data_IF_027801546666
#
_entry.id   IF_027801546666
#
_cell.length_a   1.000
_cell.length_b   1.000
_cell.length_c   1.000
_cell.angle_alpha   90.00
_cell.angle_beta   90.00
_cell.angle_gamma   90.00
#
_symmetry.space_group_name_H-M   'P 1'
#
loop_
_entity.id
_entity.type
_entity.pdbx_description
1 polymer ?
#
# COMPACT_ATOMS: atom_id res chain seq x y z
N UNK A 1 6.35 35.28 6.98
CA UNK A 1 7.91 34.92 7.20
C UNK A 1 7.37 33.23 6.99
N UNK A 2 8.36 32.57 6.13
CA UNK A 2 7.72 31.17 5.98
C UNK A 2 7.87 30.41 7.02
N UNK A 3 7.09 29.33 7.44
CA UNK A 3 6.96 28.84 8.42
C UNK A 3 8.14 27.19 7.99
N UNK A 4 8.37 27.08 9.18
CA UNK A 4 9.64 25.88 9.36
C UNK A 4 8.44 24.51 8.59
N UNK A 5 9.22 23.41 8.49
CA UNK A 5 8.06 22.46 8.07
C UNK A 5 9.52 21.41 8.36
N UNK A 6 9.08 19.97 9.09
CA UNK A 6 9.66 19.04 9.34
C UNK A 6 9.17 17.88 9.42
N UNK A 7 9.80 16.56 9.65
CA UNK A 7 9.30 15.36 9.20
C UNK A 7 9.36 14.90 10.69
N UNK A 8 7.68 14.47 11.95
CA UNK A 8 8.04 14.11 13.14
C UNK A 8 7.17 12.41 12.89
N UNK A 9 7.01 11.85 11.77
CA UNK A 9 6.71 10.72 11.40
C UNK A 9 7.08 10.13 10.22
N UNK A 10 7.20 9.13 10.12
CA UNK A 10 7.43 8.57 8.50
C UNK A 10 7.21 6.80 8.97
N UNK A 11 6.74 6.12 7.84
CA UNK A 11 6.59 4.43 7.70
C UNK A 11 6.83 4.59 5.99
N UNK A 12 6.87 3.03 5.86
CA UNK A 12 7.42 2.74 4.14
C UNK A 12 6.45 1.27 4.55
N UNK A 13 6.34 0.56 3.34
CA UNK A 13 6.06 -0.32 2.90
C UNK A 13 6.76 -0.94 1.37
N UNK A 14 7.63 -2.10 1.21
CA UNK A 14 8.33 -2.42 0.24
C UNK A 14 8.84 -3.45 0.16
N UNK A 15 9.48 -4.15 -1.20
CA UNK A 15 9.69 -5.35 -1.70
C UNK A 15 10.61 -5.91 -1.08
N UNK A 16 11.43 -4.84 0.29
CA UNK A 16 13.08 -5.31 1.17
C UNK A 16 12.19 -5.51 2.28
N UNK A 17 10.75 -4.64 2.73
CA UNK A 17 10.38 -5.09 4.41
C UNK A 17 9.24 -4.25 4.33
N UNK A 18 8.22 -4.73 4.91
CA UNK A 18 7.24 -4.06 5.67
C UNK A 18 7.45 -3.51 7.04
N UNK A 19 7.61 -1.81 7.42
CA UNK A 19 8.57 -0.95 8.56
C UNK A 19 9.59 -1.00 8.60
N UNK A 20 9.61 0.72 8.81
CA UNK A 20 10.50 1.26 9.09
C UNK A 20 12.38 0.26 9.08
N UNK A 21 12.37 -0.58 10.24
CA UNK A 21 13.28 -0.86 11.03
C UNK A 21 13.62 -2.53 9.90
N UNK A 22 12.59 -2.64 9.30
CA UNK A 22 12.57 -4.01 8.27
C UNK A 22 13.07 -3.70 7.52
N UNK A 23 13.20 -2.66 6.39
CA UNK A 23 13.33 -1.72 5.41
C UNK A 23 15.03 -1.06 5.13
N UNK A 24 15.05 -0.45 6.55
CA UNK A 24 16.41 0.08 6.67
C UNK A 24 17.51 -1.08 6.67
N UNK A 25 16.83 -2.04 7.66
CA UNK A 25 18.23 -3.38 7.94
C UNK A 25 18.42 -3.81 6.30
N UNK A 26 17.21 -4.06 5.79
CA UNK A 26 17.14 -4.66 4.22
C UNK A 26 18.18 -3.83 3.84
N UNK A 27 18.10 -2.31 3.40
CA UNK A 27 18.60 -1.37 2.42
C UNK A 27 20.20 -1.34 2.75
N UNK A 28 20.65 -1.34 3.97
CA UNK A 28 21.99 -1.24 4.53
C UNK A 28 22.86 -1.88 4.37
N UNK A 29 22.03 -4.08 4.12
CA UNK A 29 22.74 -4.48 3.58
C UNK A 29 22.63 -5.32 2.61
N UNK A 30 21.53 -4.51 2.04
CA UNK A 30 22.03 -4.54 0.29
C UNK A 30 20.72 -6.02 -0.36
N UNK A 31 20.43 -5.79 0.58
CA UNK A 31 18.87 -7.09 0.06
C UNK A 31 17.99 -6.70 -1.16
N UNK A 32 17.94 -7.28 -1.98
CA UNK A 32 17.54 -7.47 -3.16
C UNK A 32 15.98 -7.97 -2.96
N UNK A 33 14.63 -7.09 -3.31
CA UNK A 33 13.58 -7.16 -3.27
C UNK A 33 12.88 -7.44 -4.82
N UNK A 34 13.88 -7.72 -5.56
CA UNK A 34 13.30 -7.73 -6.79
C UNK A 34 13.19 -9.60 -7.11
N UNK A 35 11.88 -10.38 -7.57
CA UNK A 35 12.05 -12.23 -7.28
C UNK A 35 11.05 -12.39 -8.36
N UNK A 36 11.18 -13.75 -8.64
CA UNK A 36 9.92 -13.99 -9.84
C UNK A 36 8.56 -13.61 -8.91
N UNK A 37 7.74 -13.27 -10.34
CA UNK A 37 6.49 -12.75 -9.76
C UNK A 37 5.91 -13.73 -9.21
N UNK A 38 5.19 -14.20 -7.89
CA UNK A 38 3.93 -14.98 -7.29
C UNK A 38 3.19 -14.50 -7.50
N UNK A 39 2.77 -13.72 -7.81
CA UNK A 39 1.06 -13.16 -7.31
C UNK A 39 0.01 -14.03 -8.61
N UNK A 40 0.54 -14.34 -10.04
CA UNK A 40 0.12 -14.92 -11.42
C UNK A 40 1.14 -15.50 -11.92
N UNK A 41 0.91 -16.47 -12.72
CA UNK A 41 1.86 -17.05 -13.57
C UNK A 41 2.84 -16.31 -14.68
N UNK A 42 3.79 -15.79 -14.60
CA UNK A 42 4.35 -14.91 -15.28
C UNK A 42 5.57 -15.91 -16.26
N UNK A 43 5.20 -16.79 -16.62
CA UNK A 43 5.74 -17.81 -17.68
C UNK A 43 5.37 -17.18 -19.22
N UNK A 44 4.08 -16.46 -19.81
CA UNK A 44 4.01 -16.09 -21.22
C UNK A 44 4.29 -15.00 -21.30
N UNK A 45 5.06 -14.23 -20.23
CA UNK A 45 5.48 -12.72 -20.29
C UNK A 45 7.17 -12.44 -20.11
N UNK A 46 7.33 -11.60 -21.39
CA UNK A 46 8.84 -10.79 -21.45
C UNK A 46 9.78 -10.55 -20.28
N UNK A 47 8.58 -9.61 -19.46
CA UNK A 47 9.19 -9.74 -17.85
C UNK A 47 8.35 -10.38 -16.62
N UNK A 48 9.44 -11.18 -15.65
CA UNK A 48 8.98 -11.78 -14.94
C UNK A 48 9.18 -12.08 -13.86
N UNK A 49 10.03 -10.61 -13.71
CA UNK A 49 10.22 -10.41 -12.03
C UNK A 49 9.74 -9.18 -11.60
N UNK A 50 9.08 -8.69 -10.34
CA UNK A 50 8.50 -7.93 -9.52
C UNK A 50 9.27 -7.74 -8.25
N UNK A 51 9.23 -6.50 -7.21
CA UNK A 51 9.23 -5.99 -6.67
C UNK A 51 7.93 -6.28 -5.58
N UNK A 52 7.74 -7.29 -5.54
CA UNK A 52 6.38 -7.68 -5.02
C UNK A 52 6.16 -7.50 -3.08
N UNK A 53 5.56 -6.88 -2.42
CA UNK A 53 5.04 -6.73 -1.23
C UNK A 53 4.72 -7.92 -0.45
N UNK A 54 5.49 -9.19 -0.08
CA UNK A 54 4.46 -9.85 0.38
C UNK A 54 4.45 -10.04 1.86
N UNK A 55 4.86 -9.59 2.50
CA UNK A 55 4.60 -9.34 4.01
C UNK A 55 4.13 -8.75 4.68
N UNK A 56 3.03 -7.68 4.13
CA UNK A 56 2.00 -6.93 4.72
C UNK A 56 1.28 -7.62 5.53
N UNK A 57 0.76 -7.20 6.73
CA UNK A 57 0.39 -7.60 7.33
C UNK A 57 -0.79 -6.57 8.12
N UNK A 58 -1.91 -6.59 8.00
CA UNK A 58 -3.07 -5.61 8.76
C UNK A 58 -3.86 -6.56 9.71
N UNK A 59 -2.85 -7.53 10.33
CA UNK A 59 -3.72 -8.38 11.82
C UNK A 59 -3.78 -7.23 12.71
N UNK A 60 -3.01 -6.32 13.08
CA UNK A 60 -3.43 -5.10 14.35
C UNK A 60 -4.25 -3.79 13.66
N UNK A 61 -4.64 -4.38 12.69
CA UNK A 61 -5.62 -2.74 11.90
C UNK A 61 -6.40 -3.71 11.39
N UNK A 62 -7.52 -4.19 12.27
CA UNK A 62 -8.46 -5.02 11.49
C UNK A 62 -9.60 -4.15 10.64
N UNK A 63 -9.49 -3.01 11.29
CA UNK A 63 -10.65 -1.82 10.75
C UNK A 63 -10.10 -1.25 8.84
N UNK A 64 -8.91 -1.80 8.83
CA UNK A 64 -8.43 -1.42 7.43
C UNK A 64 -7.82 -2.76 6.51
N UNK A 65 -8.22 -4.25 7.39
CA UNK A 65 -8.50 -5.30 6.32
C UNK A 65 -9.41 -5.54 5.94
N UNK A 66 -10.00 -4.22 5.32
CA UNK A 66 -11.07 -5.21 4.24
C UNK A 66 -11.01 -4.82 2.85
N UNK A 67 -10.58 -6.17 2.46
CA UNK A 67 -10.07 -6.69 1.30
C UNK A 67 -11.17 -6.51 -0.09
N UNK A 68 -12.06 -6.88 0.27
CA UNK A 68 -12.90 -6.28 -0.90
C UNK A 68 -13.41 -4.82 -0.78
N UNK A 69 -13.34 -4.07 0.19
CA UNK A 69 -13.89 -2.74 0.42
C UNK A 69 -12.59 -1.75 -0.61
N UNK A 70 -11.00 -2.06 -0.08
CA UNK A 70 -10.17 -0.97 -0.39
C UNK A 70 -8.88 -1.97 -1.18
N UNK A 71 -8.76 -1.22 -2.81
CA UNK A 71 -7.46 -2.26 -3.02
C UNK A 71 -6.48 -2.41 -2.24
N UNK A 72 -5.33 -2.96 -2.54
CA UNK A 72 -4.05 -3.32 -1.99
C UNK A 72 -3.31 -2.19 -1.86
N UNK A 73 -3.22 -1.05 -3.32
CA UNK A 73 -2.53 0.43 -2.32
C UNK A 73 -3.09 1.16 -1.59
N UNK A 74 -4.20 1.28 -1.15
CA UNK A 74 -4.91 1.71 -0.41
C UNK A 74 -4.83 1.00 1.18
N UNK A 75 -4.57 -0.23 1.04
CA UNK A 75 -4.28 -1.03 2.47
C UNK A 75 -2.44 -0.66 2.85
N UNK A 76 -1.68 -0.72 1.74
CA UNK A 76 -0.11 0.16 1.97
C UNK A 76 -0.13 1.76 2.41
N UNK A 77 -1.45 2.45 1.99
CA UNK A 77 -1.33 3.60 2.16
C UNK A 77 -1.85 3.81 3.85
N UNK A 78 -2.50 3.33 4.25
CA UNK A 78 -3.39 3.03 5.30
C UNK A 78 -2.79 2.69 6.63
N UNK A 79 -1.80 1.59 6.02
CA UNK A 79 -0.97 1.18 6.92
C UNK A 79 0.49 2.12 7.54
N UNK A 80 0.69 2.57 6.32
CA UNK A 80 2.05 3.77 6.63
C UNK A 80 1.33 4.80 7.29
N UNK A 81 0.07 5.48 6.52
CA UNK A 81 -0.60 6.48 7.35
C UNK A 81 -0.55 6.54 9.33
N UNK A 82 -0.99 5.09 8.93
CA UNK A 82 -1.48 5.02 10.75
C UNK A 82 -0.29 4.64 11.37
N UNK A 83 0.95 3.91 11.21
CA UNK A 83 2.30 3.85 12.00
C UNK A 83 2.88 5.12 12.16
N UNK A 84 2.59 5.57 10.81
CA UNK A 84 3.34 7.44 10.62
C UNK A 84 2.81 8.30 11.88
N UNK A 85 1.56 8.72 11.84
CA UNK A 85 0.67 9.11 13.07
C UNK A 85 1.14 8.77 14.15
N UNK A 86 1.14 7.41 14.32
CA UNK A 86 2.08 6.87 15.62
C UNK A 86 3.50 7.81 16.55
N UNK A 87 3.98 7.24 15.01
CA UNK A 87 5.91 7.82 15.64
C UNK A 87 5.65 9.17 15.22
N UNK A 88 5.06 10.40 14.79
CA UNK A 88 4.86 11.63 15.07
C UNK A 88 3.95 12.15 16.23
N UNK A 89 3.32 10.76 17.03
CA UNK A 89 3.26 11.36 18.37
C UNK A 89 1.63 12.22 18.62
N UNK A 90 0.84 12.53 17.38
CA UNK A 90 -0.20 13.10 17.05
C UNK A 90 -1.71 12.72 17.81
N UNK A 91 -1.77 13.61 18.16
CA UNK A 91 -3.09 13.09 18.94
C UNK A 91 -4.29 13.57 17.71
N UNK A 92 -5.46 12.59 18.61
CA UNK A 92 -6.86 12.59 17.41
C UNK A 92 -7.42 14.34 17.34
N UNK A 93 -7.12 14.87 18.51
CA UNK A 93 -7.16 16.50 18.22
C UNK A 93 -6.47 17.24 17.83
N UNK A 94 -5.60 16.78 17.71
CA UNK A 94 -4.52 18.10 16.15
C UNK A 94 -5.08 17.41 14.80
N UNK A 95 -5.13 15.91 14.71
CA UNK A 95 -5.84 15.09 13.43
C UNK A 95 -6.64 16.02 12.55
N UNK A 96 -7.91 16.70 13.80
CA UNK A 96 -8.89 17.18 13.17
C UNK A 96 -8.55 18.41 12.50
N UNK A 97 -7.64 19.06 12.40
CA UNK A 97 -7.39 20.32 11.46
C UNK A 97 -6.01 19.99 10.50
N UNK A 98 -5.54 18.37 10.75
CA UNK A 98 -4.87 17.94 9.52
C UNK A 98 -5.51 17.99 8.01
N UNK A 99 -4.45 18.20 7.21
CA UNK A 99 -4.59 18.01 5.72
C UNK A 99 -4.32 17.02 5.54
N UNK A 100 -4.72 16.37 4.42
CA UNK A 100 -3.88 14.67 4.25
C UNK A 100 -4.16 15.26 2.62
N UNK A 101 -2.74 15.12 2.20
CA UNK A 101 -1.59 14.88 0.89
C UNK A 101 -1.19 13.17 0.01
N UNK A 102 -2.06 13.05 -0.87
CA UNK A 102 -1.70 10.79 -1.02
C UNK A 102 -1.26 11.08 -2.63
N UNK A 103 -0.71 10.83 -3.03
CA UNK A 103 -0.90 10.26 -4.97
C UNK A 103 -0.55 9.14 -5.23
N UNK A 104 -0.92 8.55 -5.87
CA UNK A 104 -0.96 6.99 -6.50
C UNK A 104 -1.18 7.31 -8.39
N UNK A 105 -0.18 6.26 -8.88
CA UNK A 105 -0.17 6.53 -9.84
C UNK A 105 -1.38 5.94 -11.01
N UNK A 106 -1.58 4.20 -10.49
CA UNK A 106 -2.53 3.32 -10.51
C UNK A 106 -3.37 3.12 -10.15
N UNK A 107 -3.57 3.45 -8.49
CA UNK A 107 -4.14 3.60 -7.99
C UNK A 107 -4.83 1.46 -7.39
N UNK A 108 -6.13 1.26 -7.71
CA UNK A 108 -6.58 0.06 -7.65
C UNK A 108 -7.25 -0.46 -9.06
N UNK A 109 -5.81 -0.58 -10.08
CA UNK A 109 -6.21 -1.17 -11.14
C UNK A 109 -5.76 -2.93 -11.17
N UNK A 110 -5.88 -3.29 -10.23
CA UNK A 110 -6.71 -4.52 -10.63
C UNK A 110 -7.96 -4.70 -10.25
N UNK A 111 -8.58 -4.38 -9.62
CA UNK A 111 -9.76 -3.68 -9.21
C UNK A 111 -10.82 -3.26 -10.23
N UNK A 112 -10.11 -1.81 -10.73
CA UNK A 112 -10.88 -1.92 -11.61
C UNK A 112 -10.83 -2.70 -13.10
N UNK A 113 -9.69 -3.84 -13.56
CA UNK A 113 -9.46 -4.33 -13.99
C UNK A 113 -10.51 -5.50 -14.42
N UNK A 114 -11.26 -5.98 -12.74
CA UNK A 114 -11.88 -6.98 -12.56
C UNK A 114 -13.09 -6.39 -12.65
N UNK A 115 -12.96 -5.34 -12.70
CA UNK A 115 -14.72 -4.81 -12.52
C UNK A 115 -14.88 -4.79 -13.92
N UNK A 116 -14.28 -4.40 -15.14
CA UNK A 116 -14.29 -3.86 -16.15
C UNK A 116 -14.58 -5.07 -16.90
N UNK A 117 -13.67 -6.41 -16.25
CA UNK A 117 -14.00 -7.66 -17.24
C UNK A 117 -15.88 -7.94 -16.71
N UNK A 118 -16.11 -7.98 -15.57
CA UNK A 118 -17.38 -8.47 -15.01
C UNK A 118 -18.60 -7.63 -16.01
N UNK A 119 -18.34 -6.19 -16.43
CA UNK A 119 -19.13 -5.21 -16.91
C UNK A 119 -19.18 -5.95 -18.58
N UNK A 120 -18.36 -5.97 -18.80
CA UNK A 120 -18.68 -6.57 -20.55
C UNK A 120 -18.55 -7.79 -20.88
N UNK A 121 -17.96 -9.01 -19.93
CA UNK A 121 -18.25 -10.30 -20.58
C UNK A 121 -19.29 -10.85 -19.79
N UNK A 122 -19.88 -10.64 -18.31
CA UNK A 122 -20.48 -11.00 -18.04
C UNK A 122 -22.07 -10.38 -17.57
N UNK A 123 -22.70 -9.70 -16.12
CA UNK A 123 -24.21 -9.05 -16.57
C UNK A 123 -23.56 -7.80 -15.73
N UNK A 124 -23.97 -6.61 -16.27
CA UNK A 124 -23.53 -5.25 -15.40
C UNK A 124 -24.72 -4.90 -14.92
N UNK A 125 -25.51 -5.88 -14.46
CA UNK A 125 -26.27 -5.75 -12.99
C UNK A 125 -25.55 -6.28 -11.80
N UNK A 126 -24.23 -7.22 -11.59
CA UNK A 126 -24.16 -7.79 -10.73
C UNK A 126 -22.50 -6.53 -10.63
N UNK A 127 -22.51 -5.67 -9.60
CA UNK A 127 -20.99 -4.99 -9.26
C UNK A 127 -20.65 -5.81 -7.69
N UNK A 128 -20.13 -6.80 -8.00
CA UNK A 128 -19.92 -7.38 -6.65
C UNK A 128 -18.73 -6.25 -5.77
N UNK A 129 -19.40 -5.50 -4.58
CA UNK A 129 -18.09 -4.98 -3.50
C UNK A 129 -17.29 -5.75 -2.95
#
# INVERSE_FOLDING_TARGET
>A
MKRRVVITGMEITSSIGCGLEAFWHAAINGICGIKRIQSYDPSPYTTQIAGEITDLSLAHLPEFDKRKRYPRTAQYALYCTHHAIERAGLTAQELTTAGIYIGTSLGGAPELESAYQAFFMENWKKFLP
#
